data_IF_166987243738
#
_entry.id   IF_166987243738
#
_cell.length_a   1.000
_cell.length_b   1.000
_cell.length_c   1.000
_cell.angle_alpha   90.00
_cell.angle_beta   90.00
_cell.angle_gamma   90.00
#
_symmetry.space_group_name_H-M   'P 1'
#
loop_
_entity.id
_entity.type
_entity.pdbx_description
1 polymer ?
#
# COMPACT_ATOMS: atom_id res chain seq x y z
N UNK A 1 44.97 -21.93 25.69
CA UNK A 1 45.04 -23.08 24.58
C UNK A 1 44.68 -22.34 23.00
N UNK A 2 45.41 -22.36 22.07
CA UNK A 2 45.74 -21.51 21.31
C UNK A 2 44.81 -22.03 20.39
N UNK A 3 44.29 -21.29 19.46
CA UNK A 3 43.32 -21.55 18.17
C UNK A 3 43.81 -21.93 17.15
N UNK A 4 45.18 -22.15 17.01
CA UNK A 4 45.93 -21.75 15.66
C UNK A 4 46.86 -23.45 15.34
N UNK A 5 45.98 -24.28 15.84
CA UNK A 5 46.84 -25.73 15.44
C UNK A 5 45.86 -26.80 15.48
N UNK A 6 44.33 -26.65 14.42
CA UNK A 6 43.80 -27.47 13.90
C UNK A 6 43.59 -27.48 11.97
N UNK A 7 44.93 -27.48 11.89
CA UNK A 7 44.45 -27.20 10.04
C UNK A 7 45.67 -27.77 9.49
N UNK A 8 46.36 -28.78 10.31
CA UNK A 8 47.69 -29.67 9.46
C UNK A 8 47.23 -30.94 9.95
N UNK A 9 46.67 -31.74 9.60
CA UNK A 9 46.84 -33.17 9.17
C UNK A 9 45.41 -33.52 8.39
N UNK A 10 45.16 -33.35 7.32
CA UNK A 10 44.55 -34.78 6.07
C UNK A 10 45.34 -34.46 5.12
N UNK A 11 45.84 -35.17 4.58
CA UNK A 11 46.97 -36.00 3.49
C UNK A 11 46.24 -36.67 2.59
N UNK A 12 46.21 -36.65 1.48
CA UNK A 12 45.92 -37.25 0.26
C UNK A 12 45.52 -38.72 0.67
N UNK A 13 44.33 -38.87 -0.60
CA UNK A 13 43.58 -40.20 -0.42
C UNK A 13 42.85 -40.20 -1.91
N UNK A 14 43.95 -40.23 -3.05
CA UNK A 14 43.04 -40.61 -4.26
C UNK A 14 42.26 -41.85 -4.46
N UNK A 15 40.55 -41.36 -4.21
CA UNK A 15 39.94 -42.52 -4.69
C UNK A 15 38.87 -41.74 -5.72
N UNK A 16 39.38 -42.77 -6.58
CA UNK A 16 38.05 -42.60 -8.00
C UNK A 16 36.73 -43.37 -7.61
N UNK A 17 35.99 -42.29 -7.55
CA UNK A 17 34.12 -42.83 -7.26
C UNK A 17 33.38 -42.36 -8.78
N UNK A 18 33.11 -43.16 -9.34
CA UNK A 18 32.32 -43.20 -10.09
C UNK A 18 31.09 -42.34 -10.10
N UNK A 19 30.78 -41.29 -10.91
CA UNK A 19 28.97 -40.73 -10.83
C UNK A 19 28.21 -41.18 -11.39
N UNK A 20 27.23 -42.18 -10.59
CA UNK A 20 26.53 -42.52 -11.55
C UNK A 20 25.18 -41.69 -10.57
N UNK A 21 24.23 -40.87 -10.71
CA UNK A 21 22.56 -40.60 -10.85
C UNK A 21 22.91 -39.76 -9.94
N UNK A 22 23.07 -38.19 -10.35
CA UNK A 22 22.15 -36.83 -9.97
C UNK A 22 20.92 -37.03 -10.80
N UNK A 23 20.03 -36.78 -10.27
CA UNK A 23 18.86 -36.52 -11.12
C UNK A 23 18.77 -34.66 -11.54
N UNK A 24 18.46 -35.11 -12.87
CA UNK A 24 18.40 -33.74 -13.22
C UNK A 24 16.96 -33.04 -12.60
N UNK A 25 17.44 -32.18 -11.91
CA UNK A 25 16.09 -31.04 -10.99
C UNK A 25 16.38 -30.00 -11.97
N UNK A 26 14.82 -30.08 -12.88
CA UNK A 26 14.25 -29.12 -13.68
C UNK A 26 14.82 -27.92 -14.10
N UNK A 27 15.75 -27.77 -15.43
CA UNK A 27 15.76 -26.38 -15.62
C UNK A 27 14.37 -26.55 -16.55
N UNK A 28 13.46 -25.86 -16.35
CA UNK A 28 12.37 -25.33 -17.09
C UNK A 28 12.41 -24.37 -18.05
N UNK A 29 12.71 -25.02 -19.76
CA UNK A 29 13.29 -23.91 -20.51
C UNK A 29 12.03 -22.49 -20.39
N UNK A 30 12.17 -21.51 -19.93
CA UNK A 30 11.71 -20.48 -20.29
C UNK A 30 11.71 -19.83 -22.07
N UNK A 31 10.56 -20.40 -22.40
CA UNK A 31 10.55 -19.65 -24.07
C UNK A 31 10.08 -18.53 -24.31
N UNK A 32 10.87 -17.96 -24.10
CA UNK A 32 10.90 -16.83 -25.03
C UNK A 32 9.97 -16.30 -26.28
N UNK A 33 8.68 -16.06 -25.57
CA UNK A 33 7.48 -16.02 -26.55
C UNK A 33 7.82 -14.25 -27.50
N UNK A 34 8.34 -14.52 -28.50
CA UNK A 34 8.56 -13.64 -28.96
C UNK A 34 7.42 -12.26 -29.61
N UNK A 35 6.19 -12.23 -29.10
CA UNK A 35 5.35 -11.42 -29.07
C UNK A 35 4.48 -10.77 -28.10
N UNK A 36 5.67 -10.42 -26.99
CA UNK A 36 5.33 -9.51 -26.12
C UNK A 36 4.00 -9.54 -25.10
N UNK A 37 2.80 -10.52 -25.55
CA UNK A 37 1.79 -9.82 -25.13
C UNK A 37 1.50 -11.37 -23.95
N UNK A 38 2.04 -11.36 -23.16
CA UNK A 38 1.29 -12.25 -21.80
C UNK A 38 -0.24 -12.03 -21.42
N UNK A 39 -0.59 -13.40 -21.76
CA UNK A 39 -2.17 -13.20 -21.18
C UNK A 39 -2.19 -12.60 -20.12
N UNK A 40 -3.65 -12.02 -19.82
CA UNK A 40 -3.74 -11.44 -18.63
C UNK A 40 -3.30 -12.01 -17.74
N UNK A 41 -2.40 -12.19 -16.29
CA UNK A 41 -2.65 -13.11 -15.05
C UNK A 41 -4.05 -13.26 -14.36
N UNK A 42 -4.30 -13.81 -13.88
CA UNK A 42 -5.35 -13.90 -12.83
C UNK A 42 -4.62 -13.68 -11.83
N UNK A 43 -4.39 -12.56 -11.46
CA UNK A 43 -3.89 -12.18 -10.29
C UNK A 43 -4.82 -12.19 -9.22
N UNK A 44 -4.38 -12.65 -8.00
CA UNK A 44 -4.92 -13.29 -6.91
C UNK A 44 -5.64 -11.64 -6.23
N UNK A 45 -4.31 -10.37 -6.71
CA UNK A 45 -4.15 -9.37 -6.26
C UNK A 45 -4.86 -8.04 -7.03
N UNK A 46 -5.64 -7.30 -6.05
CA UNK A 46 -5.94 -6.01 -7.56
C UNK A 46 -5.62 -5.17 -6.77
N UNK A 47 -4.63 -4.71 -7.80
CA UNK A 47 -3.30 -3.99 -8.15
C UNK A 47 -3.90 -2.66 -8.65
N UNK A 48 -2.89 -1.18 -8.07
CA UNK A 48 -3.89 -0.57 -8.32
C UNK A 48 -2.20 0.25 -8.07
N UNK A 49 -2.24 1.49 -8.37
CA UNK A 49 -1.16 2.79 -8.07
C UNK A 49 -1.00 3.98 -8.03
N UNK A 50 0.16 4.68 -7.11
CA UNK A 50 -0.49 6.05 -6.83
C UNK A 50 -0.37 6.83 -7.86
N UNK A 51 -1.10 8.08 -7.99
CA UNK A 51 -1.15 8.86 -9.23
C UNK A 51 -0.06 9.62 -8.93
N UNK A 52 0.60 10.19 -7.81
CA UNK A 52 1.92 11.31 -7.29
C UNK A 52 2.90 10.86 -7.60
N UNK A 53 3.25 9.46 -7.67
CA UNK A 53 4.51 8.89 -8.03
C UNK A 53 5.13 9.16 -9.99
N UNK A 54 3.77 9.63 -10.34
CA UNK A 54 4.22 9.34 -11.87
C UNK A 54 3.68 10.77 -12.64
N UNK A 55 3.42 11.67 -11.36
CA UNK A 55 2.88 13.01 -12.27
C UNK A 55 3.59 13.77 -13.24
N UNK A 56 4.42 13.38 -13.79
CA UNK A 56 5.58 13.78 -15.14
C UNK A 56 4.57 13.20 -16.14
N UNK A 57 3.95 11.74 -16.34
CA UNK A 57 3.33 11.30 -17.35
C UNK A 57 1.98 12.12 -17.17
N UNK A 58 1.75 12.50 -18.58
CA UNK A 58 0.47 13.12 -18.78
C UNK A 58 -1.10 11.94 -18.19
N UNK A 59 -1.96 11.90 -17.55
CA UNK A 59 -2.90 10.92 -16.92
C UNK A 59 -3.53 10.34 -17.92
N UNK A 60 -3.96 10.68 -19.06
CA UNK A 60 -4.45 9.70 -20.07
C UNK A 60 -3.07 8.72 -20.54
N UNK A 61 -2.38 9.10 -20.75
CA UNK A 61 -1.18 8.16 -21.29
C UNK A 61 -0.60 7.16 -20.47
N UNK A 62 -0.74 7.60 -19.00
CA UNK A 62 -0.51 7.23 -17.95
C UNK A 62 -1.93 5.76 -17.47
N UNK A 63 -3.08 6.35 -17.65
CA UNK A 63 -4.03 5.36 -17.45
C UNK A 63 -4.39 4.10 -18.01
N UNK A 64 -3.47 4.74 -19.74
CA UNK A 64 -3.68 3.43 -21.11
C UNK A 64 -2.51 2.62 -20.82
N UNK A 65 -1.27 3.04 -20.08
CA UNK A 65 -0.34 2.27 -19.80
C UNK A 65 -0.84 1.32 -18.75
N UNK A 66 -1.12 2.12 -17.67
CA UNK A 66 -1.63 1.16 -16.19
C UNK A 66 -2.88 -0.29 -16.80
N UNK A 67 -3.50 0.64 -17.42
CA UNK A 67 -4.73 -0.81 -18.09
C UNK A 67 -3.45 -2.03 -19.21
N UNK A 68 -2.70 -1.39 -20.15
CA UNK A 68 -2.17 -2.51 -20.84
C UNK A 68 -1.18 -3.44 -19.57
N UNK A 69 -0.48 -2.53 -18.32
CA UNK A 69 -0.16 -3.68 -17.48
C UNK A 69 -0.94 -4.68 -16.67
N UNK A 70 -2.03 -4.34 -16.56
CA UNK A 70 -3.13 -5.13 -15.84
C UNK A 70 -3.89 -4.89 -14.62
N UNK A 71 -3.64 -3.61 -14.21
CA UNK A 71 -3.88 -3.04 -13.00
C UNK A 71 -5.25 -2.93 -12.98
N UNK A 72 -6.01 -2.37 -11.81
CA UNK A 72 -7.82 -2.38 -11.93
C UNK A 72 -7.59 -0.94 -11.11
N UNK A 73 -7.23 -0.34 -10.68
CA UNK A 73 -7.44 0.88 -10.26
C UNK A 73 -6.18 2.08 -10.20
N UNK A 74 -6.16 3.02 -10.42
CA UNK A 74 -4.95 4.29 -9.65
C UNK A 74 -5.68 4.95 -8.91
N UNK A 75 -4.50 5.14 -7.32
CA UNK A 75 -4.88 5.56 -6.44
C UNK A 75 -5.05 7.39 -5.84
N UNK A 76 -5.32 7.93 -5.29
CA UNK A 76 -5.36 9.14 -4.77
C UNK A 76 -5.48 10.18 -6.21
N UNK A 77 -6.66 9.73 -6.55
CA UNK A 77 -7.03 10.69 -7.88
C UNK A 77 -8.32 11.56 -7.10
N UNK A 78 -8.26 12.97 -7.90
CA UNK A 78 -9.00 14.30 -7.63
C UNK A 78 -10.63 13.74 -8.54
N UNK A 79 -11.42 14.36 -7.90
CA UNK A 79 -12.95 14.42 -9.54
C UNK A 79 -12.26 14.41 -10.48
N UNK A 80 -11.76 15.82 -10.97
CA UNK A 80 -11.48 15.86 -12.58
C UNK A 80 -10.75 14.73 -12.82
N UNK A 81 -10.38 13.79 -12.34
CA UNK A 81 -9.15 13.21 -12.83
C UNK A 81 -10.38 11.70 -13.11
N UNK A 82 -10.96 11.48 -12.50
CA UNK A 82 -12.06 9.93 -12.73
C UNK A 82 -12.22 9.57 -13.87
N UNK A 83 -12.81 10.71 -14.63
CA UNK A 83 -13.58 10.39 -15.91
C UNK A 83 -12.70 9.92 -16.91
N UNK A 84 -11.52 9.99 -16.62
CA UNK A 84 -9.59 9.87 -17.65
C UNK A 84 -9.61 8.70 -17.37
N UNK A 85 -9.97 7.90 -16.00
CA UNK A 85 -9.39 6.55 -15.40
C UNK A 85 -10.33 5.30 -15.83
N UNK A 86 -11.19 6.00 -16.00
CA UNK A 86 -13.04 5.35 -16.40
C UNK A 86 -13.20 4.80 -17.81
N UNK A 87 -12.29 6.00 -18.63
CA UNK A 87 -12.34 5.76 -20.24
C UNK A 87 -11.22 4.65 -20.61
N UNK A 88 -10.26 4.20 -19.78
CA UNK A 88 -9.15 3.19 -20.40
C UNK A 88 -10.18 1.87 -19.00
N UNK A 89 -11.16 1.84 -18.78
CA UNK A 89 -11.64 0.57 -17.46
C UNK A 89 -11.31 0.80 -16.38
N UNK A 90 -10.60 1.76 -15.77
CA UNK A 90 -9.42 1.62 -14.14
C UNK A 90 -11.06 2.60 -13.87
N UNK A 91 -10.95 2.04 -12.18
CA UNK A 91 -11.09 2.72 -10.98
C UNK A 91 -10.25 3.79 -10.58
N UNK A 92 -11.23 4.66 -9.71
CA UNK A 92 -10.52 5.40 -8.89
C UNK A 92 -10.28 4.34 -7.59
N UNK A 93 -9.36 4.19 -6.69
CA UNK A 93 -9.06 3.14 -6.42
C UNK A 93 -9.17 3.73 -4.38
N UNK A 94 -8.66 5.15 -4.65
CA UNK A 94 -9.11 5.80 -3.81
C UNK A 94 -8.81 7.19 -4.12
N UNK A 95 -10.10 7.94 -3.46
CA UNK A 95 -10.49 9.07 -3.54
C UNK A 95 -10.07 9.87 -2.96
N UNK A 96 -9.41 11.40 -3.59
CA UNK A 96 -8.80 12.25 -2.84
C UNK A 96 -9.01 13.63 -3.36
N UNK A 97 -9.14 14.79 -2.57
CA UNK A 97 -8.54 16.55 -2.94
C UNK A 97 -7.69 17.24 -2.62
N UNK A 98 -7.59 18.07 -3.24
CA UNK A 98 -6.55 19.35 -2.28
C UNK A 98 -6.75 19.86 -1.38
N UNK A 99 -8.10 19.35 -0.39
CA UNK A 99 -8.32 19.78 1.07
C UNK A 99 -7.56 18.87 1.92
N UNK A 100 -7.13 17.65 1.19
CA UNK A 100 -7.17 16.53 2.67
C UNK A 100 -5.30 16.66 2.90
N UNK A 101 -5.59 17.57 3.98
CA UNK A 101 -3.95 17.67 4.15
C UNK A 101 -3.16 16.83 5.48
N UNK A 102 -2.35 16.47 5.57
CA UNK A 102 -1.49 15.33 6.41
C UNK A 102 -1.35 15.90 7.87
N UNK A 103 -0.79 17.41 7.72
CA UNK A 103 -0.63 17.99 8.90
C UNK A 103 -2.17 18.61 9.79
N UNK A 104 -3.17 18.71 8.87
CA UNK A 104 -4.70 19.46 9.26
C UNK A 104 -5.74 18.55 9.14
N UNK A 105 -5.68 17.84 10.41
CA UNK A 105 -6.43 16.27 10.57
C UNK A 105 -7.73 16.32 11.28
N UNK A 106 -8.27 15.50 11.44
CA UNK A 106 -9.57 15.38 12.53
C UNK A 106 -9.08 15.62 14.05
N UNK A 107 -7.93 15.41 14.22
CA UNK A 107 -6.94 15.29 16.19
C UNK A 107 -7.76 16.79 15.78
N UNK A 108 -7.62 18.12 15.14
CA UNK A 108 -7.66 19.04 16.20
C UNK A 108 -9.21 19.52 15.45
N UNK A 109 -10.11 19.78 16.68
CA UNK A 109 -11.33 20.17 16.43
C UNK A 109 -11.69 21.84 15.75
N UNK A 110 -10.53 22.75 15.81
CA UNK A 110 -10.40 23.89 15.08
C UNK A 110 -10.61 23.44 13.17
N UNK A 111 -10.75 22.21 12.85
CA UNK A 111 -10.61 21.91 11.13
C UNK A 111 -12.03 21.29 11.01
N UNK A 112 -12.71 20.70 12.42
CA UNK A 112 -13.89 20.02 12.22
C UNK A 112 -14.74 20.43 11.22
N UNK A 113 -15.28 21.36 11.23
CA UNK A 113 -16.63 22.09 10.39
C UNK A 113 -16.05 21.89 8.79
N UNK A 114 -14.75 22.91 8.76
CA UNK A 114 -14.46 23.03 7.06
C UNK A 114 -14.38 21.62 6.45
N UNK A 115 -13.67 20.49 7.18
CA UNK A 115 -13.60 19.60 6.56
C UNK A 115 -14.81 18.58 6.46
N UNK A 116 -15.73 18.24 8.16
CA UNK A 116 -17.02 18.00 7.35
C UNK A 116 -17.62 18.51 6.11
N UNK A 117 -17.29 19.51 6.16
CA UNK A 117 -18.04 20.58 4.54
C UNK A 117 -17.50 19.74 3.03
N UNK A 118 -15.90 19.83 3.32
CA UNK A 118 -15.41 19.81 1.81
C UNK A 118 -15.78 17.98 2.18
N UNK A 119 -15.48 17.26 3.29
CA UNK A 119 -15.38 15.27 3.14
C UNK A 119 -16.85 15.49 2.70
N UNK A 120 -18.25 15.59 2.99
CA UNK A 120 -19.47 15.39 2.29
C UNK A 120 -19.65 16.38 0.90
N UNK A 121 -19.24 16.78 0.17
CA UNK A 121 -18.91 17.07 -1.16
C UNK A 121 -17.93 15.88 -1.88
N UNK A 122 -17.01 15.38 -1.00
CA UNK A 122 -15.59 14.92 -2.16
C UNK A 122 -16.59 13.27 -1.69
N UNK A 123 -17.24 12.32 -0.66
CA UNK A 123 -18.23 11.20 -0.56
C UNK A 123 -19.11 11.18 -1.52
N UNK A 124 -19.89 12.55 -1.53
CA UNK A 124 -21.51 12.48 -2.43
C UNK A 124 -20.80 12.46 -4.01
N UNK A 125 -19.76 12.68 -4.41
CA UNK A 125 -19.02 12.63 -5.91
C UNK A 125 -18.21 11.00 -5.93
N UNK A 126 -17.71 10.90 -4.75
CA UNK A 126 -17.01 9.59 -4.76
C UNK A 126 -18.36 8.30 -5.02
N UNK A 127 -19.50 8.18 -4.35
CA UNK A 127 -20.82 8.16 -4.66
C UNK A 127 -21.25 7.61 -6.30
N UNK A 128 -21.76 9.12 -6.52
CA UNK A 128 -21.77 9.26 -7.62
C UNK A 128 -21.08 8.42 -8.88
N UNK A 129 -20.00 8.35 -8.59
CA UNK A 129 -18.76 7.90 -9.60
C UNK A 129 -18.60 5.92 -8.87
N UNK A 130 -19.41 5.25 -8.33
CA UNK A 130 -19.16 4.11 -7.64
C UNK A 130 -17.99 3.84 -6.87
N UNK A 131 -16.99 5.19 -6.59
CA UNK A 131 -15.95 4.92 -5.75
C UNK A 131 -16.15 4.73 -4.17
N UNK A 132 -15.25 3.84 -3.72
CA UNK A 132 -15.58 3.21 -2.44
C UNK A 132 -15.03 3.23 -1.63
N UNK A 133 -13.50 4.49 -2.16
CA UNK A 133 -12.55 4.65 -0.79
C UNK A 133 -12.53 6.10 -0.87
N UNK A 134 -12.48 6.98 0.11
CA UNK A 134 -11.89 8.29 0.50
C UNK A 134 -11.21 8.27 1.83
N UNK A 135 -9.71 8.79 1.10
CA UNK A 135 -8.48 8.90 2.01
C UNK A 135 -9.12 10.25 2.91
N UNK A 136 -8.34 10.02 4.26
CA UNK A 136 -8.46 11.07 5.34
C UNK A 136 -7.39 10.83 6.55
N UNK A 137 -6.63 11.86 6.67
CA UNK A 137 -5.26 11.85 7.83
C UNK A 137 -5.81 12.40 9.40
N UNK A 138 -5.15 11.76 10.27
CA UNK A 138 -5.87 12.38 11.97
C UNK A 138 -5.15 14.27 11.92
N UNK A 139 -4.20 14.25 11.62
CA UNK A 139 -3.11 15.35 11.72
C UNK A 139 -2.12 15.30 12.32
N UNK A 140 -1.44 16.81 13.15
CA UNK A 140 -0.20 15.95 13.28
C UNK A 140 -0.26 16.51 14.59
N UNK A 141 0.35 15.98 15.65
CA UNK A 141 -0.13 16.37 17.78
C UNK A 141 0.23 17.53 18.06
N UNK A 142 0.72 18.34 17.37
CA UNK A 142 1.58 19.58 17.63
C UNK A 142 1.19 19.74 19.59
N UNK A 143 1.80 18.92 19.61
CA UNK A 143 2.23 18.65 21.52
C UNK A 143 1.05 18.33 21.96
N UNK A 144 -0.79 17.76 21.35
CA UNK A 144 -1.79 16.93 21.92
C UNK A 144 -1.57 15.60 21.86
N UNK A 145 -1.83 15.19 23.47
CA UNK A 145 -1.56 13.88 23.65
C UNK A 145 -2.38 12.96 22.57
N UNK A 146 -2.11 11.32 23.13
CA UNK A 146 -2.45 10.05 21.51
C UNK A 146 -4.28 9.89 21.85
N UNK A 147 -4.75 10.39 23.71
CA UNK A 147 -6.22 9.72 23.80
C UNK A 147 -6.99 11.29 23.61
N UNK A 148 -6.61 12.46 23.65
CA UNK A 148 -7.03 13.41 23.27
C UNK A 148 -7.47 13.54 22.06
N UNK A 149 -6.44 13.64 21.07
CA UNK A 149 -6.01 13.58 19.48
C UNK A 149 -7.19 11.66 19.06
N UNK A 150 -7.61 11.03 19.81
CA UNK A 150 -8.58 9.95 19.62
C UNK A 150 -9.23 10.22 19.24
N UNK A 151 -9.87 10.98 20.67
CA UNK A 151 -11.44 11.72 20.91
C UNK A 151 -11.95 12.99 19.95
N UNK A 152 -10.85 13.60 19.87
CA UNK A 152 -11.25 14.32 18.92
C UNK A 152 -11.45 13.95 17.64
N UNK A 153 -10.68 13.06 17.17
CA UNK A 153 -11.19 11.92 15.44
C UNK A 153 -12.19 11.59 15.41
N UNK A 154 -12.70 10.81 16.82
CA UNK A 154 -14.27 10.17 16.78
C UNK A 154 -15.41 11.45 17.01
N UNK A 155 -14.82 12.81 17.52
CA UNK A 155 -15.88 13.55 17.33
C UNK A 155 -16.01 14.42 16.00
N UNK A 156 -15.04 13.98 15.35
CA UNK A 156 -14.83 14.90 13.65
C UNK A 156 -15.35 13.69 12.75
N UNK A 157 -14.70 12.81 12.97
CA UNK A 157 -15.50 11.68 11.91
C UNK A 157 -16.65 11.03 11.74
N UNK A 158 -17.31 11.05 13.36
CA UNK A 158 -18.69 10.46 13.36
C UNK A 158 -19.82 11.32 12.30
N UNK A 159 -19.80 12.40 12.02
CA UNK A 159 -21.39 12.70 11.12
C UNK A 159 -20.82 12.40 9.99
N UNK A 160 -19.56 12.37 9.30
CA UNK A 160 -19.12 11.92 8.29
C UNK A 160 -19.56 10.54 8.16
N UNK A 161 -19.28 9.50 8.87
CA UNK A 161 -19.23 8.22 9.04
C UNK A 161 -20.84 7.87 8.18
N UNK A 162 -21.42 8.43 9.43
CA UNK A 162 -23.08 8.20 9.22
C UNK A 162 -23.67 8.34 7.44
N UNK A 163 -23.44 9.66 7.09
CA UNK A 163 -23.24 10.35 5.78
C UNK A 163 -22.85 9.49 4.52
N UNK A 164 -21.50 8.82 5.07
CA UNK A 164 -20.80 8.14 4.22
C UNK A 164 -21.46 6.68 3.86
N UNK A 165 -21.92 5.99 5.00
CA UNK A 165 -22.66 5.25 5.11
C UNK A 165 -24.05 5.00 4.56
N UNK A 166 -24.90 6.21 4.46
CA UNK A 166 -25.95 5.76 3.53
C UNK A 166 -25.79 5.81 2.10
N UNK A 167 -24.64 6.70 1.80
CA UNK A 167 -23.69 6.49 0.07
C UNK A 167 -22.96 5.57 0.06
N UNK A 168 -22.50 4.58 0.84
CA UNK A 168 -22.41 3.08 0.60
C UNK A 168 -20.55 3.46 0.40
N UNK A 169 -19.80 4.32 0.85
CA UNK A 169 -18.31 4.98 0.81
C UNK A 169 -17.72 4.98 2.49
N UNK A 170 -16.77 4.61 2.24
CA UNK A 170 -15.72 4.08 3.47
C UNK A 170 -14.30 5.83 3.04
N UNK A 171 -14.73 5.60 4.31
CA UNK A 171 -13.09 6.93 5.30
C UNK A 171 -12.26 6.23 5.63
N UNK A 172 -11.32 6.40 4.85
CA UNK A 172 -9.80 4.99 5.06
C UNK A 172 -8.86 6.04 5.69
N UNK A 173 -8.40 5.80 7.16
CA UNK A 173 -7.06 6.41 7.45
C UNK A 173 -6.02 6.42 7.12
N UNK A 174 -5.22 6.88 6.38
CA UNK A 174 -3.73 6.40 6.18
C UNK A 174 -3.05 6.64 7.67
N UNK A 175 -2.11 5.33 7.50
CA UNK A 175 -0.98 5.15 8.52
C UNK A 175 -0.01 5.88 8.06
N UNK A 176 0.43 6.21 8.83
CA UNK A 176 2.09 7.34 8.13
C UNK A 176 3.46 7.07 9.20
N UNK A 177 4.69 6.86 8.54
CA UNK A 177 5.72 7.24 9.46
C UNK A 177 6.03 8.64 10.50
N UNK A 178 6.08 9.34 11.51
CA UNK A 178 6.69 9.98 12.03
C UNK A 178 7.78 10.18 12.13
N UNK A 179 8.83 8.97 11.80
CA UNK A 179 10.37 9.16 12.57
C UNK A 179 11.18 9.40 11.41
N UNK A 180 10.47 9.54 10.11
CA UNK A 180 11.61 10.09 8.80
C UNK A 180 10.86 11.09 7.92
N UNK A 181 9.35 10.33 7.35
CA UNK A 181 8.68 11.38 6.54
C UNK A 181 7.74 12.14 6.47
N UNK A 182 6.82 11.82 7.89
CA UNK A 182 5.66 12.63 8.62
C UNK A 182 5.72 12.89 9.55
N UNK A 183 6.89 13.87 10.28
CA UNK A 183 7.22 14.47 11.68
C UNK A 183 5.88 14.62 12.30
N UNK A 184 5.80 14.52 13.63
CA UNK A 184 4.68 14.37 14.79
C UNK A 184 3.29 14.19 13.88
N UNK A 185 3.30 13.04 12.75
CA UNK A 185 1.95 12.95 12.54
C UNK A 185 0.94 11.48 13.38
N UNK A 186 0.10 11.85 13.81
CA UNK A 186 -0.49 11.52 14.86
C UNK A 186 -0.92 9.98 14.64
N UNK A 187 -1.51 9.55 13.90
CA UNK A 187 -1.71 8.27 13.06
C UNK A 187 -0.76 7.33 12.66
N UNK A 188 0.04 6.93 13.73
CA UNK A 188 1.31 6.65 13.16
C UNK A 188 2.12 5.44 13.59
N UNK A 189 1.43 4.39 14.44
CA UNK A 189 1.49 3.46 14.78
C UNK A 189 -0.42 2.98 14.51
N UNK A 190 -0.47 1.21 14.14
CA UNK A 190 -1.42 0.37 13.60
C UNK A 190 -2.15 0.40 15.02
N UNK A 191 -1.90 0.55 16.28
CA UNK A 191 -2.65 0.42 17.25
C UNK A 191 -3.36 1.36 17.70
N UNK A 192 -2.93 2.78 17.25
CA UNK A 192 -3.76 3.88 17.60
C UNK A 192 -4.73 4.04 16.52
N UNK A 193 -4.46 3.36 15.33
CA UNK A 193 -5.36 3.75 14.18
C UNK A 193 -7.07 2.45 14.71
N UNK A 194 -6.35 1.44 15.19
CA UNK A 194 -7.18 0.15 15.20
C UNK A 194 -8.07 0.92 16.54
N UNK A 195 -7.55 1.05 17.25
CA UNK A 195 -8.65 1.87 18.97
C UNK A 195 -9.24 2.73 18.19
N UNK A 196 -8.61 3.85 17.05
CA UNK A 196 -9.46 5.31 16.77
C UNK A 196 -11.02 4.05 16.27
N UNK A 197 -10.73 3.21 14.78
CA UNK A 197 -11.70 2.59 14.34
C UNK A 197 -12.36 1.65 15.42
N UNK A 198 -11.68 1.15 16.94
CA UNK A 198 -12.84 0.69 17.54
C UNK A 198 -13.83 1.91 18.23
N UNK A 199 -13.13 2.87 18.67
CA UNK A 199 -14.27 3.73 18.95
C UNK A 199 -15.21 4.28 18.49
N UNK A 200 -14.90 4.07 17.05
CA UNK A 200 -15.87 4.68 16.00
C UNK A 200 -17.07 3.87 16.00
N UNK A 201 -16.99 2.60 16.22
CA UNK A 201 -17.17 1.28 16.01
C UNK A 201 -18.49 1.33 14.77
N UNK A 202 -17.52 1.81 13.46
CA UNK A 202 -18.68 2.28 12.36
C UNK A 202 -17.46 1.47 11.54
N UNK A 203 -18.57 0.35 10.73
CA UNK A 203 -17.83 -0.70 9.43
C UNK A 203 -17.46 0.05 8.35
N UNK A 204 -17.58 1.29 8.16
CA UNK A 204 -17.30 2.11 6.90
C UNK A 204 -16.10 3.03 7.21
N UNK A 205 -15.57 3.08 8.67
CA UNK A 205 -14.03 3.49 8.52
C UNK A 205 -13.23 2.17 8.96
N UNK A 206 -12.56 2.56 8.06
CA UNK A 206 -11.17 1.73 7.87
C UNK A 206 -9.75 2.67 7.80
N UNK A 207 -8.64 1.64 7.65
CA UNK A 207 -7.08 1.86 7.35
C UNK A 207 -6.77 1.60 6.11
N UNK A 208 -5.71 2.82 5.86
CA UNK A 208 -4.71 2.61 4.86
C UNK A 208 -3.70 2.11 5.78
N UNK A 209 -3.28 0.67 5.23
CA UNK A 209 -1.94 0.23 5.85
C UNK A 209 -0.99 0.31 4.69
N UNK A 210 -0.06 1.13 4.77
CA UNK A 210 1.21 1.63 4.14
C UNK A 210 2.35 0.85 4.75
N UNK A 211 2.50 -0.54 3.98
CA UNK A 211 3.67 -1.34 4.45
C UNK A 211 5.33 -0.43 4.59
N UNK A 212 5.50 0.37 3.91
CA UNK A 212 6.64 1.34 3.94
C UNK A 212 6.75 1.68 5.48
N UNK A 213 5.94 2.57 5.60
CA UNK A 213 5.58 3.31 6.71
C UNK A 213 5.04 2.91 7.77
N UNK A 214 4.61 1.54 8.01
CA UNK A 214 4.30 0.78 8.76
C UNK A 214 5.84 -0.46 9.36
N UNK A 215 6.52 -0.43 8.14
CA UNK A 215 8.11 -1.06 8.30
C UNK A 215 8.76 -0.32 8.78
N UNK A 216 9.12 0.95 8.72
CA UNK A 216 9.80 1.97 9.97
C UNK A 216 9.38 2.35 10.92
N UNK A 217 8.13 1.64 11.17
CA UNK A 217 7.42 2.38 12.77
C UNK A 217 7.73 1.39 13.40
N UNK A 218 6.63 0.06 12.92
CA UNK A 218 6.68 -0.78 13.47
C UNK A 218 7.31 -2.56 13.37
N UNK A 219 8.01 -2.96 12.13
CA UNK A 219 8.19 -3.46 11.40
C UNK A 219 6.73 -4.92 11.68
N UNK A 220 7.37 -6.44 11.76
CA UNK A 220 6.50 -7.26 12.25
C UNK A 220 5.36 -7.22 10.97
N UNK A 221 5.53 -7.19 9.80
CA UNK A 221 4.47 -6.22 8.81
C UNK A 221 3.46 -7.71 9.05
N UNK A 222 3.53 -8.72 8.43
CA UNK A 222 2.97 -9.86 8.56
C UNK A 222 2.21 -10.32 9.64
N UNK A 223 2.32 -10.25 10.42
CA UNK A 223 2.10 -10.32 11.84
C UNK A 223 0.99 -9.52 12.15
N UNK A 224 1.31 -7.99 12.07
CA UNK A 224 0.63 -7.02 12.04
C UNK A 224 -0.78 -6.89 11.04
N UNK A 225 -0.64 -7.39 9.86
CA UNK A 225 -1.58 -7.63 9.01
C UNK A 225 -2.65 -8.82 9.33
N UNK A 226 -2.27 -9.74 9.74
CA UNK A 226 -3.18 -11.02 9.84
C UNK A 226 -3.85 -10.69 11.57
N UNK A 227 -3.41 -10.09 12.39
CA UNK A 227 -3.62 -9.70 13.87
C UNK A 227 -4.70 -8.77 13.66
N UNK A 228 -4.92 -7.53 12.55
CA UNK A 228 -5.61 -6.38 12.19
C UNK A 228 -6.16 -6.00 10.96
N UNK A 229 -6.25 -7.28 10.05
CA UNK A 229 -6.98 -7.34 8.64
C UNK A 229 -8.62 -6.43 8.68
N UNK A 230 -8.92 -7.18 9.77
CA UNK A 230 -10.64 -6.54 9.41
C UNK A 230 -10.87 -5.10 9.72
N UNK A 231 -9.56 -4.16 10.26
CA UNK A 231 -9.61 -2.85 10.11
C UNK A 231 -8.92 -1.97 8.85
N UNK A 232 -8.13 -3.06 7.72
CA UNK A 232 -7.47 -2.68 6.90
C UNK A 232 -8.27 -2.72 5.48
N UNK A 233 -8.58 -1.46 4.86
CA UNK A 233 -9.33 -2.10 3.41
C UNK A 233 -8.58 -1.35 2.34
N UNK A 234 -6.99 -1.13 2.64
CA UNK A 234 -6.08 -0.51 1.76
C UNK A 234 -5.00 -0.78 1.74
N UNK A 235 -4.03 -1.24 0.78
CA UNK A 235 -2.43 -1.34 1.07
C UNK A 235 -1.70 -0.56 0.20
N UNK A 236 -0.73 0.18 0.33
CA UNK A 236 0.08 1.05 -0.54
C UNK A 236 1.48 0.05 0.00
N UNK A 237 2.58 0.32 -0.99
CA UNK A 237 3.54 -0.82 -1.17
C UNK A 237 4.89 0.54 -1.03
N UNK A 238 6.38 0.22 -0.56
CA UNK A 238 7.40 0.82 -0.91
C UNK A 238 8.63 0.04 -0.33
N UNK A 239 9.71 0.74 -0.74
CA UNK A 239 10.81 -0.16 -0.56
C UNK A 239 11.39 0.23 0.50
N UNK A 240 12.36 -0.22 1.63
CA UNK A 240 12.62 0.43 2.87
C UNK A 240 14.16 0.21 2.78
N UNK A 241 14.86 1.04 3.16
CA UNK A 241 14.60 2.22 3.16
C UNK A 241 14.52 2.98 1.64
N UNK A 242 14.00 4.37 1.57
CA UNK A 242 14.25 5.24 0.75
C UNK A 242 12.58 5.53 0.00
N UNK A 243 11.60 4.20 -0.04
CA UNK A 243 10.57 4.52 -0.05
C UNK A 243 10.66 4.13 -2.22
N UNK A 244 11.63 3.56 -2.83
CA UNK A 244 11.95 3.51 -4.00
C UNK A 244 11.42 2.00 -4.19
N UNK A 245 11.51 1.23 -5.45
CA UNK A 245 11.78 -0.21 -5.90
C UNK A 245 11.71 -0.87 -4.78
N UNK A 246 10.72 -2.34 -5.38
CA UNK A 246 10.31 -3.48 -3.82
C UNK A 246 11.32 -4.63 -4.54
N UNK A 247 11.97 -4.57 -5.05
CA UNK A 247 12.86 -5.89 -5.60
C UNK A 247 13.78 -6.00 -4.51
N UNK A 248 14.63 -6.58 -4.92
CA UNK A 248 15.95 -7.33 -3.92
C UNK A 248 16.91 -6.25 -3.76
N UNK A 249 16.70 -5.01 -3.49
CA UNK A 249 17.32 -3.61 -3.42
C UNK A 249 17.00 -3.14 -1.88
N UNK A 250 16.23 -3.78 -2.01
CA UNK A 250 15.50 -3.52 0.21
C UNK A 250 15.23 -4.11 0.93
N UNK A 251 14.74 -4.37 1.91
CA UNK A 251 14.51 -5.14 3.21
C UNK A 251 13.50 -6.00 3.32
N UNK A 252 11.96 -5.45 2.67
CA UNK A 252 10.79 -6.48 2.50
C UNK A 252 10.65 -7.17 1.79
N UNK A 253 10.36 -8.50 2.12
CA UNK A 253 9.73 -9.77 1.55
C UNK A 253 8.29 -9.47 0.97
N UNK A 254 8.43 -8.62 -0.23
CA UNK A 254 6.66 -8.49 -0.75
C UNK A 254 6.43 -9.84 -1.31
N UNK A 255 6.91 -11.03 -1.97
CA UNK A 255 5.81 -12.01 -1.99
C UNK A 255 5.35 -12.46 -0.55
N UNK A 256 6.28 -12.68 0.19
CA UNK A 256 5.51 -13.02 1.33
C UNK A 256 4.71 -11.80 2.03
N UNK A 257 4.45 -11.04 1.65
CA UNK A 257 3.54 -9.74 2.63
C UNK A 257 2.28 -10.14 1.64
N UNK A 258 1.93 -10.37 0.27
CA UNK A 258 0.85 -10.61 -0.76
C UNK A 258 0.54 -11.94 -0.20
N UNK A 259 1.12 -12.37 0.37
CA UNK A 259 0.76 -14.62 0.34
C UNK A 259 -0.15 -14.25 1.69
N UNK A 260 0.46 -13.22 2.70
CA UNK A 260 -0.39 -12.93 4.17
C UNK A 260 -1.44 -12.40 3.77
N UNK A 261 -1.40 -11.12 2.92
CA UNK A 261 -2.45 -10.64 2.72
C UNK A 261 -3.72 -11.00 1.86
N UNK A 262 -3.32 -11.82 0.91
CA UNK A 262 -4.69 -12.85 0.25
C UNK A 262 -4.84 -13.90 1.38
N UNK A 263 -4.50 -14.50 2.00
CA UNK A 263 -5.12 -15.21 3.37
C UNK A 263 -6.00 -15.00 4.06
N UNK A 264 -5.92 -13.51 4.19
CA UNK A 264 -6.90 -12.79 5.31
C UNK A 264 -8.25 -12.52 4.34
N UNK A 265 -8.58 -13.21 3.03
CA UNK A 265 -9.97 -12.68 2.32
C UNK A 265 -9.77 -11.57 1.67
N UNK A 266 -8.55 -10.77 1.67
CA UNK A 266 -8.80 -9.24 1.19
C UNK A 266 -9.34 -9.56 -0.14
N UNK A 267 -10.18 -8.53 -0.48
CA UNK A 267 -10.66 -8.27 -1.60
C UNK A 267 -10.62 -6.74 -2.20
N UNK A 268 -9.79 -5.82 -1.74
CA UNK A 268 -9.41 -4.35 -2.12
C UNK A 268 -8.12 -4.37 -2.93
N UNK A 269 -7.75 -3.10 -2.83
CA UNK A 269 -6.46 -3.18 -3.83
C UNK A 269 -5.40 -3.04 -2.86
N UNK A 270 -4.39 -3.22 -3.62
CA UNK A 270 -2.89 -2.75 -2.74
C UNK A 270 -2.15 -2.26 -4.87
N UNK A 271 -1.95 -0.69 -4.08
CA UNK A 271 -1.14 0.08 -4.55
C UNK A 271 0.29 0.19 -4.46
N UNK A 272 0.81 0.40 -5.58
CA UNK A 272 2.13 0.67 -5.97
C UNK A 272 2.33 1.81 -5.81
N UNK A 273 3.70 2.67 -4.16
CA UNK A 273 3.42 3.91 -3.86
C UNK A 273 4.91 4.07 -3.54
N UNK A 274 5.73 3.30 -4.32
CA UNK A 274 7.07 3.84 -4.64
C UNK A 274 7.78 4.64 -5.52
N UNK A 275 8.78 5.05 -5.14
CA UNK A 275 9.30 6.62 -5.81
C UNK A 275 10.44 5.69 -7.01
N UNK A 276 9.76 5.96 -8.03
CA UNK A 276 10.44 4.92 -8.93
C UNK A 276 12.21 5.85 -9.33
N UNK A 277 13.29 4.84 -9.40
CA UNK A 277 14.88 5.10 -9.62
C UNK A 277 15.26 5.07 -11.21
N UNK A 278 14.52 4.16 -11.69
CA UNK A 278 14.83 3.66 -12.84
C UNK A 278 14.48 5.12 -13.58
N UNK A 279 15.57 4.83 -14.89
CA UNK A 279 15.42 5.86 -16.19
C UNK A 279 13.66 5.77 -17.05
N UNK A 280 13.21 3.90 -16.90
CA UNK A 280 12.13 3.83 -17.34
C UNK A 280 10.99 3.91 -16.40
N UNK A 281 10.60 4.59 -15.70
CA UNK A 281 9.71 4.46 -14.45
C UNK A 281 8.50 3.02 -15.03
N UNK A 282 7.97 2.98 -15.94
CA UNK A 282 7.43 2.07 -16.15
C UNK A 282 7.83 0.51 -16.46
N UNK A 283 8.93 0.35 -16.88
CA UNK A 283 9.64 -0.67 -16.33
C UNK A 283 9.69 -0.84 -14.54
N UNK A 284 10.14 0.13 -13.65
CA UNK A 284 9.73 -0.53 -12.60
C UNK A 284 8.64 -0.51 -11.98
N UNK A 285 7.32 0.22 -12.48
CA UNK A 285 6.03 -0.22 -12.13
C UNK A 285 5.51 -1.90 -12.65
N UNK A 286 6.24 -2.05 -14.15
CA UNK A 286 5.74 -3.89 -14.53
C UNK A 286 6.69 -4.31 -13.14
N UNK A 287 7.99 -4.67 -12.66
CA UNK A 287 8.42 -4.96 -11.64
C UNK A 287 7.94 -5.37 -10.84
N UNK A 288 7.07 -4.19 -10.01
CA UNK A 288 6.98 -4.32 -8.83
C UNK A 288 5.23 -4.65 -8.63
N UNK A 289 4.66 -4.67 -9.86
CA UNK A 289 3.14 -5.59 -10.45
C UNK A 289 3.94 -6.75 -9.86
N UNK A 290 4.46 -7.10 -10.72
CA UNK A 290 5.02 -8.61 -10.67
C UNK A 290 5.27 -8.90 -10.03
N UNK A 291 6.07 -8.41 -9.03
CA UNK A 291 7.03 -9.04 -7.44
C UNK A 291 5.52 -9.29 -6.47
N UNK A 292 4.48 -8.14 -6.58
CA UNK A 292 3.17 -8.56 -5.84
C UNK A 292 2.05 -9.29 -6.17
N UNK A 293 2.60 -10.15 -7.50
CA UNK A 293 1.24 -10.57 -8.04
C UNK A 293 1.66 -11.93 -7.78
N UNK A 294 0.87 -13.00 -6.91
CA UNK A 294 0.59 -14.11 -6.50
C UNK A 294 -0.61 -15.17 -6.82
#
# INVERSE_FOLDING_TARGET
MNRRNLLKNLGLGAGIVSLAGVPKIFASEIKENENGINPPHKSKINHSVCRWCYQDIPLEKFAKICAEIGLKGIDLLKPSEWEIVEKEGLVCSMATDSFASITDGFNDPSNHAKLQEQYKGLIKKASEHKIKNVICFSGNRNGMDDETGLQNCVTGLTPLLDYAEELNVNLVMELLNSKVDHDDYMCDHTEWGVALAKALDKPNFKLLYDIYHMQIMEGDVIRTIRDNHKYINHYHTGGVPGRNEINDSQELNYPAIMEAIYETGFDGFVAQEFIPTYDDKIAALREGVGICDI
#
